data_IF_656284113966
#
_entry.id   IF_656284113966
#
_cell.length_a   1.000
_cell.length_b   1.000
_cell.length_c   1.000
_cell.angle_alpha   90.00
_cell.angle_beta   90.00
_cell.angle_gamma   90.00
#
_symmetry.space_group_name_H-M   'P 1'
#
loop_
_entity.id
_entity.type
_entity.pdbx_description
1 polymer ?
#
# COMPACT_ATOMS: atom_id res chain seq x y z
N UNK A 1 2.11 -21.10 -14.39
CA UNK A 1 3.51 -20.92 -13.94
C UNK A 1 3.33 -19.18 -13.52
N UNK A 2 2.71 -18.33 -12.61
CA UNK A 2 3.28 -17.37 -12.84
C UNK A 2 4.90 -16.74 -12.34
N UNK A 3 5.65 -16.10 -13.11
CA UNK A 3 7.03 -15.58 -12.97
C UNK A 3 6.71 -14.23 -12.21
N UNK A 4 7.38 -13.75 -11.70
CA UNK A 4 7.37 -12.09 -10.69
C UNK A 4 8.84 -11.81 -10.55
N UNK A 5 8.77 -10.67 -9.97
CA UNK A 5 9.78 -9.42 -9.81
C UNK A 5 10.27 -9.13 -8.53
N UNK A 6 10.78 -9.22 -7.36
CA UNK A 6 11.03 -8.84 -5.92
C UNK A 6 12.16 -7.97 -5.85
N UNK A 7 12.48 -7.15 -6.28
CA UNK A 7 13.67 -6.64 -5.75
C UNK A 7 12.99 -4.95 -5.03
N UNK A 8 14.62 -4.49 -5.16
CA UNK A 8 14.40 -2.97 -3.90
C UNK A 8 14.15 -1.97 -5.27
N UNK A 9 13.11 -1.42 -4.72
CA UNK A 9 12.11 -0.05 -5.29
C UNK A 9 12.96 0.82 -5.35
N UNK A 10 13.65 1.16 -4.95
CA UNK A 10 14.24 2.77 -5.13
C UNK A 10 15.66 2.39 -5.88
N UNK A 11 15.35 3.86 -6.72
CA UNK A 11 15.94 4.15 -8.06
C UNK A 11 17.34 4.56 -7.29
N UNK A 12 17.35 5.61 -5.90
CA UNK A 12 18.58 5.53 -5.33
C UNK A 12 17.95 5.85 -4.06
N UNK A 13 18.46 5.60 -2.58
CA UNK A 13 18.43 5.23 -1.23
C UNK A 13 19.70 5.31 -0.49
N UNK A 14 19.07 7.22 -0.07
CA UNK A 14 20.62 7.32 1.38
C UNK A 14 19.18 7.14 2.39
N UNK A 15 20.54 6.28 3.49
CA UNK A 15 19.85 6.38 4.12
C UNK A 15 19.41 7.53 5.33
N UNK A 16 19.38 7.43 6.38
CA UNK A 16 19.32 8.47 7.53
C UNK A 16 20.30 8.05 8.52
N UNK A 17 21.36 8.36 8.64
CA UNK A 17 22.90 8.28 9.36
C UNK A 17 23.55 9.78 9.99
N UNK A 18 23.77 9.69 11.51
CA UNK A 18 24.36 10.14 12.33
C UNK A 18 25.88 9.94 12.05
N UNK A 19 27.18 10.45 11.93
CA UNK A 19 28.47 10.53 11.67
C UNK A 19 29.37 11.08 13.07
N UNK A 20 29.64 10.46 14.12
CA UNK A 20 30.00 10.95 15.16
C UNK A 20 31.61 12.15 14.76
N UNK A 21 32.51 11.63 14.33
CA UNK A 21 33.84 11.56 14.33
C UNK A 21 33.56 13.08 13.22
N UNK A 22 32.48 13.55 12.48
CA UNK A 22 32.12 14.74 11.85
C UNK A 22 31.02 15.38 12.38
N UNK A 23 30.30 15.40 13.20
CA UNK A 23 29.36 15.87 14.03
C UNK A 23 28.18 15.58 12.93
N UNK A 24 27.95 14.70 11.96
CA UNK A 24 27.24 15.85 11.08
C UNK A 24 25.80 14.33 11.15
N UNK A 25 24.47 14.81 10.40
CA UNK A 25 23.80 14.34 10.32
C UNK A 25 23.28 14.30 8.74
N UNK A 26 23.17 12.76 8.54
CA UNK A 26 22.29 12.58 7.27
C UNK A 26 20.86 12.34 7.05
N UNK A 27 20.08 12.96 6.55
CA UNK A 27 19.09 12.99 6.15
C UNK A 27 18.70 12.09 5.21
N UNK A 28 17.37 11.00 5.60
CA UNK A 28 17.34 10.07 4.24
C UNK A 28 17.07 10.94 3.61
N UNK A 29 17.16 10.29 1.96
CA UNK A 29 17.14 11.05 0.84
C UNK A 29 16.61 9.33 -0.13
N UNK A 30 15.65 9.46 -0.93
CA UNK A 30 15.42 8.49 -1.66
C UNK A 30 14.31 8.94 -2.53
N UNK A 31 14.50 7.66 -3.84
CA UNK A 31 12.91 7.98 -5.23
C UNK A 31 13.39 6.33 -5.41
N UNK A 32 11.76 6.56 -4.99
CA UNK A 32 10.81 5.35 -5.83
C UNK A 32 10.58 5.01 -7.37
N UNK A 33 10.98 4.00 -7.54
CA UNK A 33 10.08 3.39 -8.88
C UNK A 33 9.14 3.24 -9.01
N UNK A 34 8.24 3.47 -9.42
CA UNK A 34 6.64 2.93 -9.17
C UNK A 34 6.55 1.65 -9.93
N UNK A 35 7.58 1.38 -11.07
CA UNK A 35 6.91 -0.08 -11.60
C UNK A 35 7.78 -1.08 -10.88
N UNK A 36 8.36 -1.29 -10.58
CA UNK A 36 9.37 -1.80 -9.57
C UNK A 36 8.28 -2.36 -7.99
N UNK A 37 7.69 -0.99 -7.48
CA UNK A 37 7.00 -1.48 -6.69
C UNK A 37 5.73 -1.99 -7.07
N UNK A 38 5.05 -1.85 -7.56
CA UNK A 38 4.04 -2.95 -8.81
C UNK A 38 4.71 -4.19 -8.84
N UNK A 39 5.79 -4.35 -9.33
CA UNK A 39 6.02 -5.78 -9.77
C UNK A 39 6.37 -6.65 -8.39
N UNK A 40 6.72 -5.62 -6.91
CA UNK A 40 6.79 -6.35 -5.61
C UNK A 40 5.32 -6.37 -4.95
N UNK A 41 4.43 -5.58 -5.77
CA UNK A 41 3.17 -5.80 -4.59
C UNK A 41 1.96 -7.29 -5.80
N UNK A 42 2.62 -7.33 -7.17
CA UNK A 42 2.14 -8.48 -7.91
C UNK A 42 2.74 -9.61 -7.08
N UNK A 43 4.06 -9.31 -7.20
CA UNK A 43 4.54 -10.80 -6.59
C UNK A 43 3.93 -11.31 -5.03
N UNK A 44 3.51 -10.04 -4.40
CA UNK A 44 2.87 -10.86 -3.03
C UNK A 44 1.73 -11.19 -3.51
N UNK A 45 1.00 -10.64 -4.22
CA UNK A 45 -0.10 -10.70 -4.85
C UNK A 45 -0.40 -12.22 -5.04
N UNK A 46 0.47 -12.64 -6.13
CA UNK A 46 1.17 -13.80 -6.43
C UNK A 46 1.13 -15.00 -5.68
N UNK A 47 2.24 -14.88 -4.78
CA UNK A 47 2.08 -15.91 -3.90
C UNK A 47 1.34 -16.31 -2.43
N UNK A 48 0.37 -14.80 -2.27
CA UNK A 48 -0.85 -15.45 -1.21
C UNK A 48 -2.39 -15.79 -2.16
N UNK A 49 -2.51 -15.75 -3.64
CA UNK A 49 -3.17 -15.97 -4.29
C UNK A 49 -3.34 -17.32 -4.56
N UNK A 50 -2.21 -17.83 -5.02
CA UNK A 50 -1.89 -19.31 -5.76
C UNK A 50 -0.49 -19.71 -5.53
N UNK A 51 -0.52 -21.12 -5.98
CA UNK A 51 0.53 -21.99 -5.35
C UNK A 51 1.41 -22.65 -6.61
N UNK A 52 1.45 -21.97 -8.20
CA UNK A 52 2.08 -22.52 -9.19
C UNK A 52 2.79 -20.82 -9.43
N UNK A 53 3.54 -20.27 -8.83
CA UNK A 53 4.62 -19.19 -8.61
C UNK A 53 6.14 -19.03 -8.47
N UNK A 54 6.23 -18.55 -8.62
CA UNK A 54 7.98 -18.37 -8.98
C UNK A 54 8.44 -17.25 -8.68
N UNK A 55 9.46 -16.86 -7.65
CA UNK A 55 9.38 -15.36 -7.59
C UNK A 55 11.29 -15.03 -8.12
N UNK A 56 11.48 -14.30 -8.66
CA UNK A 56 13.23 -13.98 -8.54
C UNK A 56 13.03 -12.53 -8.05
N UNK A 57 13.90 -12.83 -6.87
CA UNK A 57 14.15 -11.99 -5.76
C UNK A 57 15.74 -11.60 -5.45
N UNK A 58 16.30 -10.19 -5.16
CA UNK A 58 17.31 -9.99 -4.49
C UNK A 58 17.10 -10.62 -2.80
N UNK A 59 17.89 -9.54 -1.93
CA UNK A 59 18.49 -9.32 -0.72
C UNK A 59 16.98 -8.62 -0.26
N UNK A 60 16.47 -7.75 -1.18
CA UNK A 60 15.12 -7.54 -0.51
C UNK A 60 14.22 -8.34 0.10
N UNK A 61 13.83 -9.81 -0.34
CA UNK A 61 12.99 -10.52 -0.13
C UNK A 61 13.76 -10.40 1.71
N UNK A 62 14.87 -10.33 2.54
CA UNK A 62 15.02 -10.77 3.87
C UNK A 62 14.58 -9.32 4.40
N UNK A 63 14.04 -8.63 3.58
CA UNK A 63 13.98 -6.84 4.59
C UNK A 63 12.32 -7.29 4.81
N UNK A 64 11.77 -6.52 6.30
CA UNK A 64 10.82 -6.50 6.80
C UNK A 64 9.51 -5.99 5.84
N UNK A 65 8.48 -6.78 5.65
CA UNK A 65 7.25 -6.23 4.93
C UNK A 65 5.66 -6.39 6.22
N UNK A 66 5.14 -5.42 6.24
CA UNK A 66 3.82 -6.05 7.09
C UNK A 66 3.45 -7.51 7.28
N UNK A 67 2.66 -7.85 8.10
CA UNK A 67 2.36 -8.59 8.36
C UNK A 67 1.07 -9.62 7.18
N UNK A 68 1.50 -10.43 6.61
CA UNK A 68 0.54 -11.45 5.54
C UNK A 68 -0.74 -11.08 5.96
N UNK A 69 -1.39 -11.75 7.60
CA UNK A 69 -2.67 -11.77 7.68
C UNK A 69 -3.09 -9.94 7.63
N UNK A 70 -2.71 -9.60 8.06
CA UNK A 70 -2.74 -7.63 8.06
C UNK A 70 -2.96 -7.55 6.94
N UNK A 71 -2.29 -7.55 5.92
CA UNK A 71 -2.39 -7.30 3.91
C UNK A 71 -3.63 -8.07 3.50
N UNK A 72 -3.69 -9.22 3.92
CA UNK A 72 -4.94 -10.01 3.29
C UNK A 72 -6.67 -9.54 4.03
N UNK A 73 -6.32 -9.32 5.23
CA UNK A 73 -7.17 -8.96 6.01
C UNK A 73 -7.99 -7.81 5.30
N UNK A 74 -7.39 -6.80 5.07
CA UNK A 74 -7.72 -5.54 4.33
C UNK A 74 -8.40 -6.05 3.04
N UNK A 75 -8.00 -6.29 2.14
CA UNK A 75 -8.36 -6.56 1.17
C UNK A 75 -10.02 -6.22 0.35
N UNK A 76 -10.10 -5.61 -0.69
CA UNK A 76 -11.75 -5.27 -1.12
C UNK A 76 -12.33 -6.48 -1.58
N UNK A 77 -13.04 -7.48 -1.28
CA UNK A 77 -13.61 -8.37 -2.48
C UNK A 77 -14.69 -7.98 -2.74
N UNK A 78 -15.18 -7.90 -3.93
CA UNK A 78 -16.17 -7.45 -4.97
C UNK A 78 -16.89 -8.46 -5.71
N UNK A 79 -18.18 -8.71 -5.44
CA UNK A 79 -18.98 -9.86 -6.36
C UNK A 79 -20.01 -8.77 -6.99
N UNK A 80 -20.46 -9.32 -8.33
CA UNK A 80 -21.85 -8.96 -8.75
C UNK A 80 -22.84 -9.47 -8.11
N UNK A 81 -23.73 -8.69 -7.85
CA UNK A 81 -25.12 -8.60 -7.07
C UNK A 81 -24.97 -8.41 -5.73
N UNK A 82 -23.31 -7.81 -5.07
CA UNK A 82 -23.13 -7.60 -3.79
C UNK A 82 -23.89 -6.25 -3.23
N UNK A 83 -24.30 -6.42 -2.15
CA UNK A 83 -24.96 -4.84 -1.51
C UNK A 83 -23.88 -4.01 -1.10
N UNK A 84 -23.27 -3.06 -1.53
CA UNK A 84 -22.35 -2.07 -1.00
C UNK A 84 -22.74 -0.74 -1.60
N UNK A 85 -22.82 -0.14 -0.43
CA UNK A 85 -23.27 1.74 -0.59
C UNK A 85 -21.58 2.41 -1.39
N UNK A 86 -22.07 3.10 -2.31
CA UNK A 86 -20.72 3.66 -2.76
C UNK A 86 -20.10 4.39 -1.77
N UNK A 87 -20.41 4.55 -0.57
CA UNK A 87 -19.65 5.59 0.08
C UNK A 87 -18.29 4.69 1.17
N UNK A 88 -19.22 3.53 1.26
CA UNK A 88 -18.52 2.65 1.74
C UNK A 88 -17.19 1.56 1.12
N UNK A 89 -17.75 2.03 -0.11
CA UNK A 89 -16.23 1.45 -1.47
C UNK A 89 -15.53 2.72 -1.31
N UNK A 90 -15.89 3.68 -0.77
CA UNK A 90 -14.60 5.00 -1.48
C UNK A 90 -13.69 5.02 -0.04
N UNK A 91 -14.51 4.69 1.04
CA UNK A 91 -13.69 4.12 2.54
C UNK A 91 -12.92 3.10 2.68
N UNK A 92 -13.39 1.99 2.09
CA UNK A 92 -12.68 0.51 2.26
C UNK A 92 -11.14 1.11 1.10
N UNK A 93 -11.75 1.51 -0.09
CA UNK A 93 -10.36 2.12 -1.10
C UNK A 93 -9.37 3.30 -0.01
N UNK A 94 -9.78 3.76 0.07
CA UNK A 94 -9.35 4.72 1.21
C UNK A 94 -8.04 3.87 1.92
N UNK A 95 -8.84 2.86 2.91
CA UNK A 95 -8.12 2.50 4.05
C UNK A 95 -7.54 1.51 3.27
N UNK A 96 -7.47 0.88 2.00
CA UNK A 96 -6.49 0.60 1.04
C UNK A 96 -5.29 1.32 0.66
N UNK A 97 -5.42 2.53 1.13
CA UNK A 97 -4.21 3.48 1.07
C UNK A 97 -4.44 3.96 -0.94
N UNK A 98 -5.63 3.71 -1.34
CA UNK A 98 -5.92 4.52 -2.59
C UNK A 98 -6.01 5.51 -2.96
N UNK A 99 -5.74 6.93 -3.31
CA UNK A 99 -5.77 8.32 -3.74
C UNK A 99 -6.96 8.32 -4.91
N UNK A 100 -7.96 9.24 -4.32
CA UNK A 100 -9.11 9.55 -5.27
C UNK A 100 -8.28 10.58 -5.90
N UNK A 101 -8.40 10.32 -7.35
CA UNK A 101 -8.14 11.80 -8.49
C UNK A 101 -9.30 11.73 -9.63
N UNK A 102 -10.17 12.58 -10.01
CA UNK A 102 -11.03 12.72 -10.47
C UNK A 102 -10.68 12.47 -11.86
N UNK A 103 -9.54 13.75 -12.37
CA UNK A 103 -9.12 13.87 -14.03
C UNK A 103 -7.93 12.80 -14.38
N UNK A 104 -7.09 12.12 -13.38
CA UNK A 104 -6.26 11.22 -14.07
C UNK A 104 -6.22 9.74 -13.48
N UNK A 105 -6.54 8.16 -13.99
CA UNK A 105 -6.77 7.32 -13.08
C UNK A 105 -4.94 6.71 -13.71
N UNK A 106 -4.08 7.45 -12.26
CA UNK A 106 -2.74 6.40 -12.52
C UNK A 106 -2.77 5.30 -11.48
N UNK A 107 -1.92 4.49 -11.50
CA UNK A 107 -1.64 3.14 -10.51
C UNK A 107 -1.94 3.95 -8.97
N UNK A 108 -2.87 2.81 -8.15
CA UNK A 108 -3.09 2.90 -6.56
C UNK A 108 -3.94 4.28 -6.66
N UNK A 109 -4.58 4.75 -7.91
CA UNK A 109 -5.64 5.51 -7.31
C UNK A 109 -7.01 5.44 -7.86
N UNK A 110 -8.02 6.09 -7.30
CA UNK A 110 -9.19 5.40 -8.11
C UNK A 110 -10.53 7.18 -8.38
N UNK A 111 -11.27 6.53 -9.64
CA UNK A 111 -12.11 8.18 -9.56
C UNK A 111 -13.43 7.81 -9.68
N UNK A 112 -14.17 8.67 -9.17
CA UNK A 112 -15.87 8.37 -8.96
C UNK A 112 -16.75 9.59 -10.18
N UNK A 113 -17.61 8.82 -10.53
CA UNK A 113 -18.20 9.44 -11.94
C UNK A 113 -19.96 8.66 -12.08
N UNK A 114 -20.53 9.65 -10.86
CA UNK A 114 -21.69 9.05 -10.53
C UNK A 114 -22.12 7.69 -9.69
N UNK A 115 -22.93 6.45 -10.81
CA UNK A 115 -22.63 5.33 -9.94
C UNK A 115 -21.50 4.45 -10.43
N UNK A 116 -20.31 4.85 -10.92
CA UNK A 116 -19.48 4.20 -11.67
C UNK A 116 -18.25 4.47 -10.77
N UNK A 117 -17.29 3.45 -10.22
CA UNK A 117 -16.04 3.68 -9.61
C UNK A 117 -14.64 2.95 -10.78
N UNK A 118 -13.95 3.63 -10.84
CA UNK A 118 -13.02 3.35 -12.20
C UNK A 118 -11.81 3.30 -10.74
N UNK A 119 -11.25 2.21 -10.75
CA UNK A 119 -10.26 1.94 -9.90
C UNK A 119 -9.33 1.45 -10.34
N UNK A 120 -7.66 1.77 -10.16
CA UNK A 120 -6.50 1.26 -10.91
C UNK A 120 -5.40 0.87 -10.00
N UNK A 121 -5.96 -0.78 -9.82
CA UNK A 121 -4.90 -1.71 -8.65
C UNK A 121 -3.62 -1.63 -8.93
N UNK A 122 -3.07 -1.52 -7.59
CA UNK A 122 -1.91 -1.19 -7.43
C UNK A 122 -0.64 -2.14 -7.77
N UNK A 123 -1.18 -3.39 -7.97
CA UNK A 123 -0.39 -4.43 -8.21
C UNK A 123 -0.51 -4.78 -9.66
N UNK A 124 -1.43 -3.78 -10.73
CA UNK A 124 -1.54 -3.80 -11.98
C UNK A 124 -1.32 -3.21 -13.00
N UNK A 125 -0.48 -4.24 -13.90
CA UNK A 125 0.58 -3.87 -14.74
C UNK A 125 -0.11 -2.93 -16.13
N UNK A 126 -1.12 -3.75 -16.40
CA UNK A 126 -1.93 -2.42 -17.40
C UNK A 126 -3.75 -2.58 -17.34
N UNK A 127 -4.06 -3.14 -16.61
CA UNK A 127 -5.46 -3.18 -16.50
C UNK A 127 -6.48 -2.32 -15.15
N UNK A 128 -6.92 -1.57 -15.74
CA UNK A 128 -7.94 -1.09 -14.59
C UNK A 128 -9.47 -1.48 -14.57
N UNK A 129 -10.11 -1.04 -12.92
CA UNK A 129 -11.45 -2.02 -12.67
C UNK A 129 -12.40 -1.13 -12.80
N UNK A 130 -13.51 -1.34 -13.49
CA UNK A 130 -14.71 -0.51 -13.44
C UNK A 130 -15.99 -0.83 -12.02
N UNK A 131 -16.55 -0.84 -11.60
CA UNK A 131 -17.24 -1.08 -10.86
C UNK A 131 -18.48 -0.30 -10.87
N UNK A 132 -19.57 -0.96 -11.55
CA UNK A 132 -20.77 0.09 -11.91
C UNK A 132 -21.77 -0.60 -10.83
N UNK A 133 -22.54 0.55 -10.20
CA UNK A 133 -23.94 0.19 -9.15
C UNK A 133 -24.78 0.60 -9.54
N UNK A 134 -25.46 -0.26 -9.09
CA UNK A 134 -27.43 0.15 -9.21
C UNK A 134 -27.92 0.11 -7.97
N UNK A 135 -28.57 1.04 -7.47
CA UNK A 135 -29.49 0.91 -6.14
C UNK A 135 -28.81 0.64 -5.20
N UNK A 136 -27.11 0.40 -4.89
CA UNK A 136 -26.49 -0.16 -3.77
C UNK A 136 -25.95 -0.97 -4.10
N UNK A 137 -26.32 -1.72 -5.13
CA UNK A 137 -25.78 -3.23 -5.68
C UNK A 137 -24.48 -3.17 -7.08
N UNK A 138 -23.82 -4.29 -6.50
CA UNK A 138 -22.58 -4.20 -7.76
C UNK A 138 -23.23 -5.20 -9.24
N UNK A 139 -23.39 -4.05 -10.02
CA UNK A 139 -24.95 -4.72 -11.36
C UNK A 139 -22.91 -5.12 -11.86
N UNK A 140 -22.32 -4.89 -12.45
CA UNK A 140 -20.61 -5.10 -12.74
C UNK A 140 -19.95 -5.07 -12.99
N UNK A 141 -18.92 -5.87 -12.70
CA UNK A 141 -17.04 -5.68 -12.75
C UNK A 141 -16.64 -5.70 -13.92
N UNK A 142 -16.09 -4.27 -14.31
CA UNK A 142 -15.43 -4.54 -16.21
C UNK A 142 -13.45 -4.33 -16.14
N UNK A 143 -12.76 -4.92 -16.06
CA UNK A 143 -11.58 -4.57 -16.76
C UNK A 143 -11.12 -4.40 -17.96
N UNK A 144 -10.69 -3.07 -18.29
CA UNK A 144 -10.64 -1.77 -18.41
C UNK A 144 -9.10 -1.66 -19.25
N UNK A 145 -8.69 -1.18 -20.04
CA UNK A 145 -7.51 -0.14 -20.25
C UNK A 145 -7.38 0.88 -19.82
N UNK A 146 -6.78 1.78 -18.87
CA UNK A 146 -7.15 3.35 -18.12
C UNK A 146 -5.96 3.71 -19.14
N UNK A 147 -5.84 3.97 -20.67
CA UNK A 147 -5.08 4.93 -21.34
C UNK A 147 -6.09 4.90 -22.40
N UNK A 148 -6.88 3.73 -23.26
CA UNK A 148 -7.39 3.91 -23.99
C UNK A 148 -9.17 3.80 -23.80
N UNK A 149 -9.41 3.16 -22.69
CA UNK A 149 -10.75 3.25 -22.54
C UNK A 149 -11.53 2.23 -22.66
N UNK A 150 -10.96 1.06 -23.37
CA UNK A 150 -11.05 -0.03 -24.17
C UNK A 150 -11.28 -1.07 -23.07
N UNK A 151 -12.50 -2.02 -23.06
CA UNK A 151 -12.69 -3.14 -22.45
C UNK A 151 -12.30 -4.37 -23.09
N UNK A 152 -11.83 -5.10 -21.56
CA UNK A 152 -11.14 -5.71 -22.04
C UNK A 152 -12.08 -7.22 -21.93
N UNK A 153 -12.82 -7.30 -20.28
CA UNK A 153 -13.75 -8.11 -19.96
C UNK A 153 -14.61 -8.21 -18.58
N UNK A 154 -15.94 -9.13 -19.16
CA UNK A 154 -16.48 -8.31 -17.70
C UNK A 154 -16.33 -9.51 -16.61
N UNK A 155 -16.13 -9.22 -15.36
CA UNK A 155 -15.75 -10.48 -14.25
C UNK A 155 -17.26 -10.84 -13.47
N UNK A 156 -17.41 -11.87 -12.82
CA UNK A 156 -18.17 -12.22 -11.90
C UNK A 156 -17.38 -11.43 -10.45
N UNK A 157 -16.36 -11.83 -10.05
CA UNK A 157 -15.62 -11.65 -8.85
C UNK A 157 -14.56 -10.77 -9.02
N UNK A 158 -13.89 -10.04 -8.44
CA UNK A 158 -12.76 -9.00 -8.14
C UNK A 158 -12.17 -9.12 -6.81
N UNK A 159 -10.77 -8.70 -6.59
CA UNK A 159 -9.98 -8.50 -5.58
C UNK A 159 -9.18 -7.16 -5.28
N UNK A 160 -9.33 -6.10 -5.08
CA UNK A 160 -8.41 -5.21 -5.05
C UNK A 160 -7.60 -5.30 -3.39
N UNK A 161 -6.41 -5.26 -3.76
CA UNK A 161 -5.11 -5.55 -2.71
C UNK A 161 -4.43 -4.17 -2.41
N UNK A 162 -4.35 -4.07 -0.66
CA UNK A 162 -3.79 -2.57 -0.73
C UNK A 162 -3.19 -2.29 -1.29
N UNK A 163 -2.41 -0.67 -1.64
CA UNK A 163 -1.35 -0.50 -2.24
C UNK A 163 0.16 -0.26 -1.72
N UNK A 164 -0.33 -0.85 -0.65
CA UNK A 164 2.05 -1.14 -0.18
C UNK A 164 1.52 -1.97 0.76
N UNK A 165 2.91 -2.59 0.80
CA UNK A 165 3.06 -4.20 1.78
C UNK A 165 2.66 -3.49 3.67
N UNK A 166 2.82 -1.91 3.46
CA UNK A 166 2.75 -1.89 5.17
C UNK A 166 1.32 -0.86 5.25
N UNK A 167 0.04 -1.31 4.68
CA UNK A 167 -0.54 -0.96 5.02
C UNK A 167 -1.61 -1.54 6.27
N UNK A 168 -1.82 -0.97 7.27
CA UNK A 168 -2.20 -1.39 8.84
C UNK A 168 -3.55 -0.99 9.22
N UNK A 169 -4.44 -1.48 10.13
CA UNK A 169 -5.65 -0.55 10.48
C UNK A 169 -5.22 0.68 11.53
N UNK A 170 -6.32 1.00 11.43
CA UNK A 170 -6.42 2.60 12.49
C UNK A 170 -6.52 2.35 13.77
N UNK A 171 -7.00 1.14 14.15
CA UNK A 171 -6.69 0.65 15.83
C UNK A 171 -5.00 0.09 15.87
N UNK A 172 -4.48 -0.53 14.89
CA UNK A 172 -3.43 -0.68 15.28
C UNK A 172 -2.49 0.14 15.13
N UNK A 173 -2.40 1.29 14.83
CA UNK A 173 -1.58 2.76 14.33
C UNK A 173 -2.16 3.41 15.96
N UNK A 174 -3.37 3.19 16.23
CA UNK A 174 -3.69 4.18 17.55
C UNK A 174 -2.78 3.57 18.73
N UNK A 175 -2.94 1.76 19.00
CA UNK A 175 -2.23 1.30 19.88
C UNK A 175 -0.80 1.48 19.84
N UNK A 176 -0.02 1.78 18.47
CA UNK A 176 1.14 1.74 18.49
C UNK A 176 1.48 3.18 18.80
N UNK A 177 0.77 4.23 18.79
CA UNK A 177 0.95 5.53 18.97
C UNK A 177 1.01 5.43 20.68
N UNK A 178 0.38 4.91 21.30
CA UNK A 178 0.15 4.91 22.63
C UNK A 178 1.61 4.20 23.69
N UNK A 179 1.99 3.26 22.65
CA UNK A 179 3.02 2.36 22.78
C UNK A 179 4.91 3.01 23.01
N UNK A 180 4.54 3.70 21.85
CA UNK A 180 5.51 4.91 21.69
C UNK A 180 5.94 5.77 22.20
N UNK A 181 4.83 6.54 22.53
CA UNK A 181 4.86 7.52 23.46
C UNK A 181 5.16 7.24 25.17
N UNK A 182 5.06 5.61 25.81
CA UNK A 182 5.68 5.28 26.99
C UNK A 182 7.16 4.98 26.56
N UNK A 183 7.47 4.24 25.72
CA UNK A 183 8.98 4.31 25.18
C UNK A 183 9.66 5.50 24.96
N UNK A 184 9.04 7.16 24.31
CA UNK A 184 10.02 8.15 24.12
C UNK A 184 9.74 8.73 25.78
N UNK A 185 9.14 8.30 27.02
CA UNK A 185 9.37 8.99 28.02
C UNK A 185 10.22 8.09 28.58
N UNK A 186 10.24 6.80 28.79
CA UNK A 186 11.07 5.93 29.88
C UNK A 186 12.23 5.79 28.75
N UNK A 187 12.44 6.51 27.55
CA UNK A 187 14.14 6.88 26.63
C UNK A 187 14.39 8.18 27.32
N UNK A 188 13.85 9.34 27.47
CA UNK A 188 13.97 10.43 28.19
C UNK A 188 14.46 10.78 29.35
N UNK A 189 13.74 9.80 30.33
CA UNK A 189 14.54 9.34 31.11
C UNK A 189 15.43 9.11 31.59
N UNK A 190 15.89 8.53 30.68
CA UNK A 190 17.06 7.90 30.57
C UNK A 190 18.38 8.66 30.75
N UNK A 191 17.67 9.17 29.35
CA UNK A 191 19.16 10.43 28.71
C UNK A 191 19.42 11.11 29.92
N UNK A 192 18.17 11.94 30.64
CA UNK A 192 18.39 13.04 31.20
C UNK A 192 19.19 12.45 32.75
N UNK A 193 18.71 10.99 33.28
CA UNK A 193 19.63 10.43 34.48
C UNK A 193 21.01 10.12 34.18
N UNK A 194 21.35 10.34 32.54
CA UNK A 194 22.94 10.44 32.26
C UNK A 194 23.50 11.53 31.80
N UNK A 195 22.63 12.61 32.09
CA UNK A 195 23.32 13.89 31.40
C UNK A 195 23.01 14.03 30.12
N UNK A 196 22.96 13.38 29.16
CA UNK A 196 22.45 13.65 27.86
C UNK A 196 21.75 14.63 27.18
N UNK A 197 21.57 15.74 27.68
CA UNK A 197 20.80 16.77 27.18
C UNK A 197 20.58 16.97 25.89
N UNK A 198 21.57 17.30 24.88
CA UNK A 198 21.28 17.15 23.58
C UNK A 198 20.51 16.35 23.15
N UNK A 199 21.16 14.90 23.16
CA UNK A 199 20.44 13.97 22.82
C UNK A 199 18.81 13.62 23.37
N UNK A 200 18.13 14.27 24.48
CA UNK A 200 17.01 14.49 24.51
C UNK A 200 16.73 15.70 24.27
N UNK A 201 16.99 16.51 23.95
CA UNK A 201 16.45 17.70 23.01
C UNK A 201 16.21 17.23 21.74
N UNK A 202 16.97 16.05 21.34
CA UNK A 202 16.55 15.64 19.61
C UNK A 202 15.60 14.79 19.25
N UNK A 203 15.58 13.45 20.65
CA UNK A 203 14.32 13.01 20.64
C UNK A 203 13.05 13.17 20.97
N UNK A 204 13.07 14.25 21.64
CA UNK A 204 11.44 15.11 22.18
C UNK A 204 10.79 16.16 21.53
#
# INVERSE_FOLDING_TARGET
NAVEYFVSYYDYDQPEAYVPSSDTFIEKDSSINEHIEQMRLSATKTLLSRRDSLVVATVSAIYGLGAPEDYLSLRLILSVGEHIDQRQLIRHLTDLQYTRNEFELTRGAFRVRGEVLDVFPAESDTEALRIELFDGDIEQLTLFDPLTGETLRKLQRYTVYPKTHYATTRERTLSAVDTIKEELKNRLEQLYSQNNLVEAHRLA
#
